data_IF_136905825169
#
_entry.id   IF_136905825169
#
_cell.length_a   1.000
_cell.length_b   1.000
_cell.length_c   1.000
_cell.angle_alpha   90.00
_cell.angle_beta   90.00
_cell.angle_gamma   90.00
#
_symmetry.space_group_name_H-M   'P 1'
#
loop_
_entity.id
_entity.type
_entity.pdbx_description
1 polymer ?
#
# COMPACT_ATOMS: atom_id res chain seq x y z
N UNK A 1 -19.08 21.17 -2.08
CA UNK A 1 -17.91 19.85 -1.92
C UNK A 1 -17.43 19.16 -3.42
N UNK A 2 -16.32 18.82 -4.00
CA UNK A 2 -16.68 17.87 -4.61
C UNK A 2 -16.47 16.85 -4.15
N UNK A 3 -17.61 15.70 -5.11
CA UNK A 3 -18.16 14.36 -4.84
C UNK A 3 -16.48 13.36 -4.83
N UNK A 4 -16.09 13.17 -3.84
CA UNK A 4 -15.33 11.59 -4.21
C UNK A 4 -15.56 10.48 -4.76
N UNK A 5 -14.88 9.68 -5.39
CA UNK A 5 -15.64 8.58 -5.93
C UNK A 5 -15.91 7.87 -4.48
N UNK A 6 -17.00 6.18 -4.69
CA UNK A 6 -16.98 5.84 -3.71
C UNK A 6 -15.84 4.82 -3.10
N UNK A 7 -15.76 4.93 -1.85
CA UNK A 7 -14.14 4.14 -1.22
C UNK A 7 -13.22 5.26 -0.95
N UNK A 8 -13.42 6.47 -1.32
CA UNK A 8 -12.84 7.53 -0.83
C UNK A 8 -13.58 8.95 -0.07
N UNK A 9 -12.61 9.62 0.59
CA UNK A 9 -13.00 10.56 1.05
C UNK A 9 -11.85 11.82 0.58
N UNK A 10 -12.82 12.92 1.20
CA UNK A 10 -12.42 14.39 0.89
C UNK A 10 -11.14 14.75 2.06
N UNK A 11 -10.06 15.21 1.47
CA UNK A 11 -8.90 15.75 2.42
C UNK A 11 -8.60 17.03 1.85
N UNK A 12 -8.00 18.05 2.58
CA UNK A 12 -7.32 19.45 2.42
C UNK A 12 -5.89 19.69 2.46
N UNK A 13 -5.44 19.66 1.60
CA UNK A 13 -3.97 19.68 1.23
C UNK A 13 -3.52 21.11 2.06
N UNK A 14 -2.48 20.12 3.11
CA UNK A 14 -1.43 20.91 3.99
C UNK A 14 -0.24 21.57 3.83
N UNK A 15 0.19 22.01 4.43
CA UNK A 15 1.59 22.76 4.19
C UNK A 15 2.63 21.13 4.03
N UNK A 16 3.45 21.41 3.21
CA UNK A 16 4.39 19.85 3.26
C UNK A 16 3.69 18.23 2.91
N UNK A 17 2.37 18.78 2.37
CA UNK A 17 1.61 17.57 1.71
C UNK A 17 2.06 16.99 0.28
N UNK A 18 2.24 15.71 0.05
CA UNK A 18 2.70 15.12 -1.54
C UNK A 18 1.99 14.50 -1.44
N UNK A 19 1.29 14.02 -2.71
CA UNK A 19 0.54 12.44 -3.03
C UNK A 19 1.75 11.30 -2.47
N UNK A 20 2.97 11.16 -2.59
CA UNK A 20 3.66 10.07 -1.70
C UNK A 20 3.38 10.08 -0.12
N UNK A 21 3.22 11.10 0.38
CA UNK A 21 3.39 10.89 1.69
C UNK A 21 1.98 10.90 1.97
N UNK A 22 0.88 11.65 1.40
CA UNK A 22 -0.33 10.71 1.61
C UNK A 22 -1.21 9.32 1.25
N UNK A 23 -0.24 8.77 -0.04
CA UNK A 23 -0.65 7.48 -0.19
C UNK A 23 -0.16 6.73 0.81
N UNK A 24 1.71 6.73 1.53
CA UNK A 24 1.61 6.32 2.67
C UNK A 24 0.83 6.34 3.78
N UNK A 25 0.26 7.49 4.17
CA UNK A 25 -0.44 7.63 5.41
C UNK A 25 -1.30 7.07 5.56
N UNK A 26 -2.30 7.17 3.76
CA UNK A 26 -3.79 6.53 4.23
C UNK A 26 -3.39 4.80 3.31
N UNK A 27 -2.45 4.14 3.17
CA UNK A 27 -1.96 3.09 2.92
C UNK A 27 -3.04 2.90 1.49
N UNK A 28 -2.40 3.75 0.26
CA UNK A 28 -2.73 3.85 -1.24
C UNK A 28 -1.87 4.17 -1.73
N UNK A 29 -1.95 4.40 -2.97
CA UNK A 29 -0.78 4.39 -3.72
C UNK A 29 -0.72 5.98 -4.83
N UNK A 30 0.08 6.23 -5.31
CA UNK A 30 0.51 7.82 -5.68
C UNK A 30 -0.74 7.77 -7.27
N UNK A 31 -0.51 6.74 -7.97
CA UNK A 31 -1.78 6.33 -8.87
C UNK A 31 -3.10 6.52 -8.50
N UNK A 32 -3.17 5.34 -7.42
CA UNK A 32 -4.93 5.41 -6.84
C UNK A 32 -5.23 7.04 -6.57
N UNK A 33 -4.36 7.95 -5.98
CA UNK A 33 -4.51 9.29 -5.47
C UNK A 33 -4.74 9.79 -6.99
N UNK A 34 -4.05 9.80 -8.07
CA UNK A 34 -4.14 10.39 -9.17
C UNK A 34 -5.43 10.46 -9.81
N UNK A 35 -5.69 9.19 -10.08
CA UNK A 35 -6.66 8.19 -10.53
C UNK A 35 -8.38 8.71 -9.83
N UNK A 36 -8.43 9.00 -8.30
CA UNK A 36 -9.79 9.49 -8.22
C UNK A 36 -9.24 11.38 -8.10
N UNK A 37 -8.27 11.87 -8.78
CA UNK A 37 -8.06 13.41 -8.60
C UNK A 37 -7.77 13.56 -10.20
N UNK A 38 -8.56 13.64 -11.11
CA UNK A 38 -8.40 13.60 -12.10
C UNK A 38 -8.11 15.10 -12.60
N UNK A 39 -7.14 15.93 -13.47
CA UNK A 39 -6.87 17.55 -13.82
C UNK A 39 -5.90 17.90 -12.56
N UNK A 40 -5.90 16.72 -11.21
CA UNK A 40 -4.98 17.68 -10.23
C UNK A 40 -3.32 17.34 -10.58
N UNK A 41 -2.70 18.40 -10.89
CA UNK A 41 -1.21 18.08 -10.89
C UNK A 41 -0.24 17.72 -9.50
N UNK A 42 -0.30 16.53 -9.62
CA UNK A 42 0.72 16.56 -7.87
C UNK A 42 2.16 17.12 -7.31
N UNK A 43 2.70 18.03 -8.48
CA UNK A 43 3.62 18.38 -7.91
C UNK A 43 3.43 20.15 -8.08
N UNK A 44 2.10 20.45 -8.17
CA UNK A 44 1.88 21.70 -8.14
C UNK A 44 0.07 21.67 -7.26
N UNK A 45 0.54 20.79 -6.08
CA UNK A 45 -0.62 21.11 -4.98
C UNK A 45 -0.81 22.39 -4.23
N UNK A 46 -1.56 22.93 -3.97
CA UNK A 46 -1.58 24.16 -4.02
C UNK A 46 -2.55 23.89 -1.81
N UNK A 47 -1.96 24.54 -0.83
CA UNK A 47 -2.53 24.63 0.50
C UNK A 47 -3.90 24.79 0.38
N UNK A 48 -4.58 24.35 0.69
CA UNK A 48 -6.56 24.72 1.33
C UNK A 48 -7.10 23.76 -0.08
N UNK A 49 -6.07 23.35 -1.52
CA UNK A 49 -7.45 22.79 -2.41
C UNK A 49 -7.51 21.31 -1.86
N UNK A 50 -8.84 20.90 -2.20
CA UNK A 50 -9.26 19.41 -1.59
C UNK A 50 -9.13 18.31 -2.97
N UNK A 51 -8.83 17.51 -2.53
CA UNK A 51 -8.83 16.44 -3.80
C UNK A 51 -9.40 14.93 -2.43
N UNK A 52 -9.50 13.91 -3.74
CA UNK A 52 -10.05 12.51 -3.09
C UNK A 52 -9.00 12.08 -2.86
N UNK A 53 -9.02 11.42 -1.27
CA UNK A 53 -8.04 10.27 -0.64
C UNK A 53 -8.50 9.13 -0.95
N UNK A 54 -8.40 7.61 -1.67
CA UNK A 54 -9.18 6.66 -2.29
C UNK A 54 -8.41 6.10 0.00
N UNK A 55 -9.65 5.14 0.23
CA UNK A 55 -9.36 4.98 1.78
C UNK A 55 -8.68 3.25 0.57
N UNK A 56 -8.21 2.67 1.80
CA UNK A 56 -7.23 1.62 1.54
C UNK A 56 -7.88 0.75 0.17
N UNK A 57 -7.19 1.74 -0.86
CA UNK A 57 -7.27 0.54 -2.73
C UNK A 57 -6.53 -0.72 -2.27
N UNK A 58 -5.67 -0.90 -1.57
CA UNK A 58 -5.91 -2.59 -1.49
C UNK A 58 -7.38 -3.09 -1.94
N UNK A 59 -7.17 -3.83 -3.03
CA UNK A 59 -8.36 -4.85 -2.57
C UNK A 59 -8.53 -5.28 -2.11
N UNK A 60 -9.52 -5.89 -1.43
CA UNK A 60 -9.44 -7.00 -0.30
C UNK A 60 -8.17 -8.23 -0.37
N UNK A 61 -7.38 -8.15 0.21
CA UNK A 61 -6.43 -8.44 0.09
C UNK A 61 -6.41 -10.30 -0.63
N UNK A 62 -6.36 -10.42 -1.16
CA UNK A 62 -7.27 -11.74 -1.33
C UNK A 62 -6.40 -12.88 -0.30
N UNK A 63 -7.13 -13.15 0.79
CA UNK A 63 -7.22 -13.49 2.00
C UNK A 63 -6.48 -14.68 2.05
N UNK A 64 -4.96 -14.55 2.43
CA UNK A 64 -3.69 -15.27 2.55
C UNK A 64 -4.30 -16.26 2.94
N UNK A 65 -3.66 -17.43 1.82
CA UNK A 65 -3.90 -18.98 1.82
C UNK A 65 -3.41 -19.39 3.79
N UNK A 66 -4.37 -20.50 3.89
CA UNK A 66 -4.60 -21.27 5.10
C UNK A 66 -3.27 -21.28 5.55
N UNK A 67 -3.09 -21.21 6.79
CA UNK A 67 -1.86 -21.27 7.64
C UNK A 67 -0.87 -19.91 7.29
N UNK A 68 -1.23 -18.88 6.09
CA UNK A 68 -0.19 -17.78 6.51
C UNK A 68 -0.91 -16.53 7.38
N UNK A 69 -0.60 -15.80 7.32
CA UNK A 69 -0.64 -13.84 8.45
C UNK A 69 -0.47 -13.11 7.20
N UNK A 70 -1.32 -11.98 6.91
CA UNK A 70 -0.84 -11.01 5.86
C UNK A 70 0.32 -10.15 7.15
N UNK A 71 1.32 -9.52 6.46
CA UNK A 71 2.24 -8.19 6.82
C UNK A 71 2.65 -7.34 5.85
N UNK A 72 2.52 -6.66 6.50
CA UNK A 72 2.76 -5.20 5.91
C UNK A 72 4.52 -4.67 6.05
N UNK A 73 4.89 -4.57 4.70
CA UNK A 73 6.51 -4.57 4.35
C UNK A 73 6.83 -3.25 5.01
N UNK A 74 8.19 -3.46 6.15
CA UNK A 74 8.44 -1.96 6.21
C UNK A 74 9.95 -2.08 5.79
N UNK A 75 10.50 -0.82 6.21
CA UNK A 75 11.95 -0.55 5.59
C UNK A 75 12.78 -1.23 6.09
N UNK A 76 13.69 -2.04 4.62
CA UNK A 76 14.35 -3.11 5.14
C UNK A 76 14.37 -4.15 5.06
N UNK A 77 12.92 -4.85 5.45
CA UNK A 77 12.70 -5.71 4.70
C UNK A 77 13.04 -6.67 3.56
N UNK A 78 13.38 -7.62 3.75
CA UNK A 78 13.61 -8.64 2.60
C UNK A 78 13.01 -10.14 2.97
N UNK A 79 12.51 -10.77 2.13
CA UNK A 79 12.22 -12.29 2.01
C UNK A 79 12.84 -13.16 2.97
N UNK A 80 14.24 -12.85 2.78
CA UNK A 80 15.18 -13.29 3.47
C UNK A 80 15.35 -13.49 5.38
N UNK A 81 15.27 -11.88 5.36
CA UNK A 81 14.64 -11.71 7.47
C UNK A 81 13.53 -12.22 7.39
N UNK A 82 12.54 -11.86 6.55
CA UNK A 82 11.50 -12.47 6.84
C UNK A 82 10.73 -13.97 7.09
N UNK A 83 11.88 -14.69 6.33
CA UNK A 83 11.74 -16.24 6.41
C UNK A 83 12.19 -16.77 7.56
N UNK A 84 13.27 -16.29 7.99
CA UNK A 84 13.77 -15.97 9.10
C UNK A 84 13.52 -16.04 10.82
N UNK A 85 12.95 -14.31 10.45
CA UNK A 85 11.88 -13.99 11.70
C UNK A 85 10.73 -14.87 11.94
N UNK A 86 9.44 -15.49 10.72
CA UNK A 86 8.58 -15.62 10.79
C UNK A 86 9.45 -17.44 10.75
N UNK A 87 9.94 -17.88 11.16
CA UNK A 87 10.53 -19.73 10.93
C UNK A 87 9.61 -20.28 9.48
N UNK A 88 10.25 -19.47 8.60
CA UNK A 88 9.58 -20.19 7.36
C UNK A 88 10.63 -19.76 6.13
N UNK A 89 10.63 -20.48 4.27
CA UNK A 89 11.41 -20.15 3.74
C UNK A 89 11.20 -18.82 2.59
N UNK A 90 12.37 -18.72 2.34
CA UNK A 90 11.73 -17.63 1.17
C UNK A 90 11.15 -18.33 0.03
N UNK A 91 11.04 -19.48 -0.06
CA UNK A 91 10.76 -20.33 -1.16
C UNK A 91 8.82 -20.09 -0.40
N UNK A 92 8.71 -20.74 0.32
CA UNK A 92 7.22 -20.78 0.46
C UNK A 92 6.74 -19.33 0.72
N UNK A 93 7.12 -18.28 1.18
CA UNK A 93 7.07 -17.00 1.06
C UNK A 93 6.49 -16.37 -0.38
N UNK A 94 7.39 -16.79 -1.24
CA UNK A 94 7.07 -16.33 -3.00
C UNK A 94 6.27 -16.89 -3.39
N UNK A 95 5.79 -18.69 -3.18
CA UNK A 95 4.61 -19.33 -3.07
C UNK A 95 3.01 -19.12 -2.61
N UNK A 96 3.65 -18.39 -1.23
CA UNK A 96 1.98 -17.74 -1.10
C UNK A 96 1.69 -15.95 -1.10
N UNK A 97 2.45 -15.35 -2.48
CA UNK A 97 2.46 -14.36 -3.16
C UNK A 97 2.65 -14.05 -4.58
N UNK A 98 2.26 -15.03 -5.17
CA UNK A 98 2.45 -15.22 -6.63
C UNK A 98 2.49 -13.94 -7.42
N UNK A 99 3.38 -13.13 -8.10
CA UNK A 99 3.13 -12.18 -8.76
C UNK A 99 4.45 -10.86 -7.96
N UNK A 100 4.41 -11.53 -6.72
CA UNK A 100 5.53 -10.69 -5.68
C UNK A 100 7.04 -10.88 -6.45
N UNK A 101 7.76 -9.44 -6.88
CA UNK A 101 9.40 -9.51 -6.87
C UNK A 101 10.02 -9.24 -5.97
N UNK A 102 10.56 -10.02 -5.08
CA UNK A 102 11.35 -9.94 -4.03
C UNK A 102 12.48 -9.40 -3.65
N UNK A 103 12.92 -8.57 -5.24
CA UNK A 103 14.12 -7.58 -5.48
C UNK A 103 13.24 -6.32 -5.26
N UNK A 104 12.28 -6.15 -5.56
CA UNK A 104 10.90 -5.02 -5.43
C UNK A 104 10.37 -4.93 -4.74
N UNK A 105 10.83 -5.22 -3.40
CA UNK A 105 9.24 -4.53 -2.23
C UNK A 105 9.62 -3.38 -1.76
N UNK A 106 7.97 -2.92 -1.59
CA UNK A 106 7.56 -1.70 -1.57
C UNK A 106 7.17 -1.31 -0.17
N UNK A 107 7.68 -0.51 0.53
CA UNK A 107 7.02 -0.06 1.91
C UNK A 107 5.96 0.70 1.87
N UNK A 108 5.07 -0.65 3.03
CA UNK A 108 3.65 -0.51 2.73
C UNK A 108 2.53 -1.68 1.91
N UNK A 109 3.69 -2.39 1.46
CA UNK A 109 2.73 -3.43 0.78
C UNK A 109 2.55 -4.40 1.65
N UNK A 110 1.65 -4.93 1.05
CA UNK A 110 0.45 -6.33 1.88
C UNK A 110 1.27 -7.43 1.23
N UNK A 111 1.68 -8.52 1.94
CA UNK A 111 2.30 -9.86 1.43
C UNK A 111 1.81 -10.83 2.60
N UNK A 112 1.66 -11.62 2.09
CA UNK A 112 1.42 -13.58 2.85
C UNK A 112 2.24 -14.14 3.69
N UNK A 113 2.44 -14.16 4.89
CA UNK A 113 3.95 -14.71 5.38
C UNK A 113 3.25 -16.06 6.00
N UNK A 114 3.08 -17.13 5.29
CA UNK A 114 3.28 -18.48 5.73
C UNK A 114 3.49 -18.36 7.29
N UNK A 115 2.59 -19.05 7.82
CA UNK A 115 2.94 -19.10 9.79
C UNK A 115 2.40 -21.16 9.44
N UNK A 116 3.13 -21.64 9.53
CA UNK A 116 3.14 -22.90 9.98
C UNK A 116 3.71 -24.45 9.22
N UNK A 117 4.57 -24.78 10.31
CA UNK A 117 4.90 -25.51 11.18
C UNK A 117 6.11 -25.30 11.64
#
# INVERSE_FOLDING_TARGET
>A
MPTCPSGSFAYTIKAGDTFWKLAKTYNTTVAAIQAANPGVNPNKLQIGQVICIPGSNTPPAKPCPAGSRSYTIKAGDTFWKLAKTYNTTVAAIQAANPGVNPNKLQIGQVICIPVGK
#
